data_IF_429246010278
#
_entry.id   IF_429246010278
#
_cell.length_a   1.000
_cell.length_b   1.000
_cell.length_c   1.000
_cell.angle_alpha   90.00
_cell.angle_beta   90.00
_cell.angle_gamma   90.00
#
_symmetry.space_group_name_H-M   'P 1'
#
loop_
_entity.id
_entity.type
_entity.pdbx_description
1 polymer ?
#
# COMPACT_ATOMS: atom_id res chain seq x y z
N UNK A 1 10.07 -34.38 19.79
CA UNK A 1 9.28 -33.17 19.15
C UNK A 1 8.28 -32.68 19.83
N UNK A 2 8.40 -31.48 19.90
CA UNK A 2 7.56 -30.17 20.78
C UNK A 2 6.55 -30.49 19.90
N UNK A 3 5.58 -31.18 20.72
CA UNK A 3 3.85 -30.75 19.93
C UNK A 3 3.13 -29.26 19.40
N UNK A 4 3.23 -28.96 18.02
CA UNK A 4 3.19 -27.47 17.50
C UNK A 4 1.36 -26.85 18.16
N UNK A 5 0.76 -27.82 18.87
CA UNK A 5 -0.80 -27.41 19.19
C UNK A 5 -0.75 -26.24 20.12
N UNK A 6 0.11 -25.98 21.39
CA UNK A 6 -0.14 -25.44 22.32
C UNK A 6 0.20 -23.94 22.02
N UNK A 7 0.58 -24.19 20.80
CA UNK A 7 1.03 -22.47 20.30
C UNK A 7 0.43 -21.06 19.57
N UNK A 8 -0.81 -22.37 18.18
CA UNK A 8 -1.56 -21.79 17.78
C UNK A 8 -3.04 -21.13 18.61
N UNK A 9 -3.10 -22.40 19.87
CA UNK A 9 -4.00 -22.07 20.55
C UNK A 9 -3.56 -20.95 21.60
N UNK A 10 -2.32 -20.63 22.28
CA UNK A 10 -1.74 -19.17 22.65
C UNK A 10 -2.21 -17.99 22.29
N UNK A 11 -1.57 -18.44 20.87
CA UNK A 11 -1.59 -17.10 19.91
C UNK A 11 -3.27 -16.70 19.84
N UNK A 12 -3.92 -17.86 19.43
CA UNK A 12 -5.30 -17.56 19.16
C UNK A 12 -6.23 -16.44 20.57
N UNK A 13 -5.77 -17.26 21.82
CA UNK A 13 -6.10 -16.53 22.76
C UNK A 13 -5.90 -15.56 23.27
N UNK A 14 -4.39 -15.03 22.94
CA UNK A 14 -3.83 -13.73 23.17
C UNK A 14 -4.54 -12.78 22.10
N UNK A 15 -4.61 -13.01 20.50
CA UNK A 15 -5.27 -12.05 19.45
C UNK A 15 -6.82 -11.41 20.39
N UNK A 16 -7.43 -13.01 20.50
CA UNK A 16 -8.63 -12.49 21.67
C UNK A 16 -8.89 -11.40 22.25
N UNK A 17 -7.84 -11.99 23.42
CA UNK A 17 -7.28 -10.86 24.43
C UNK A 17 -6.83 -9.34 24.40
N UNK A 18 -6.22 -9.30 23.73
CA UNK A 18 -5.62 -8.01 22.83
C UNK A 18 -6.73 -7.32 21.70
N UNK A 19 -7.72 -7.60 21.77
CA UNK A 19 -8.94 -7.31 20.67
C UNK A 19 -8.31 -7.14 19.36
N UNK A 20 -7.47 -7.71 18.75
CA UNK A 20 -6.51 -7.79 17.46
C UNK A 20 -7.80 -7.55 16.47
N UNK A 21 -9.13 -8.30 16.42
CA UNK A 21 -9.87 -7.77 15.69
C UNK A 21 -10.41 -6.49 15.89
N UNK A 22 -10.77 -5.95 16.68
CA UNK A 22 -10.87 -4.67 16.97
C UNK A 22 -10.31 -3.61 16.47
N UNK A 23 -8.79 -3.72 17.08
CA UNK A 23 -7.84 -3.26 16.29
C UNK A 23 -7.27 -2.88 15.12
N UNK A 24 -7.88 -4.28 14.55
CA UNK A 24 -7.78 -4.32 12.77
C UNK A 24 -8.97 -3.29 12.00
N UNK A 25 -10.18 -3.51 12.59
CA UNK A 25 -11.36 -2.97 12.07
C UNK A 25 -11.01 -1.41 12.23
N UNK A 26 -10.16 -0.76 13.17
CA UNK A 26 -10.25 0.48 13.48
C UNK A 26 -9.15 0.81 12.10
N UNK A 27 -8.07 0.09 12.05
CA UNK A 27 -6.76 0.11 11.20
C UNK A 27 -7.50 0.54 9.84
N UNK A 28 -8.46 -0.71 9.70
CA UNK A 28 -9.18 -0.85 8.25
C UNK A 28 -10.17 0.51 7.61
N UNK A 29 -10.86 0.91 8.73
CA UNK A 29 -11.39 2.00 8.62
C UNK A 29 -11.08 2.84 8.50
N UNK A 30 -9.73 3.72 9.10
CA UNK A 30 -8.70 4.39 8.88
C UNK A 30 -8.76 4.11 7.45
N UNK A 31 -7.82 3.15 7.06
CA UNK A 31 -7.75 2.61 5.82
C UNK A 31 -8.43 3.35 4.69
N UNK A 32 -9.62 2.71 4.95
CA UNK A 32 -10.73 2.87 3.47
C UNK A 32 -10.99 4.41 3.37
N UNK A 33 -11.13 5.15 4.65
CA UNK A 33 -11.25 6.74 4.51
C UNK A 33 -9.62 7.67 4.27
N UNK A 34 -8.92 6.93 4.03
CA UNK A 34 -7.33 7.55 3.47
C UNK A 34 -7.34 7.60 2.11
N UNK A 35 -7.65 6.30 1.59
CA UNK A 35 -7.92 6.17 0.36
C UNK A 35 -7.84 6.75 -1.05
N UNK A 36 -8.97 7.62 -1.27
CA UNK A 36 -9.46 8.71 -1.48
C UNK A 36 -8.20 9.72 -1.38
N UNK A 37 -7.98 10.91 -0.35
CA UNK A 37 -7.53 11.62 -0.17
C UNK A 37 -5.84 11.41 -0.32
N UNK A 38 -5.56 10.34 -0.14
CA UNK A 38 -4.06 8.94 -0.63
C UNK A 38 -4.17 9.28 -2.49
N UNK A 39 -5.12 8.60 -2.99
CA UNK A 39 -5.45 8.63 -4.64
C UNK A 39 -4.56 10.07 -4.97
N UNK A 40 -5.36 11.48 -4.18
CA UNK A 40 -5.08 12.81 -4.59
C UNK A 40 -3.82 13.35 -4.61
N UNK A 41 -3.27 12.42 -3.34
CA UNK A 41 -1.73 13.15 -3.35
C UNK A 41 -1.10 12.63 -3.90
N UNK A 42 -1.57 11.47 -4.51
CA UNK A 42 -0.32 10.88 -5.51
C UNK A 42 -0.37 11.51 -6.80
N UNK A 43 -1.89 11.49 -7.06
CA UNK A 43 -1.84 12.70 -8.42
C UNK A 43 -1.52 14.21 -8.36
N UNK A 44 -1.48 14.76 -7.20
CA UNK A 44 -0.60 16.28 -7.20
C UNK A 44 0.88 16.01 -7.41
N UNK A 45 1.52 15.10 -6.29
CA UNK A 45 2.66 14.66 -6.61
C UNK A 45 3.20 14.47 -7.66
N UNK A 46 2.72 13.48 -8.73
CA UNK A 46 3.39 12.57 -9.74
C UNK A 46 2.95 14.00 -10.80
N UNK A 47 1.47 14.07 -11.24
CA UNK A 47 1.28 15.32 -12.22
C UNK A 47 1.76 16.20 -12.39
N UNK A 48 1.50 16.93 -10.85
CA UNK A 48 1.89 18.66 -11.19
C UNK A 48 3.55 18.81 -10.46
N UNK A 49 3.84 17.68 -9.47
CA UNK A 49 5.32 18.27 -8.85
C UNK A 49 6.47 17.56 -9.70
N UNK A 50 6.25 16.27 -10.13
CA UNK A 50 7.00 15.27 -10.94
C UNK A 50 6.73 15.36 -12.48
N UNK A 51 5.84 16.30 -12.99
CA UNK A 51 5.10 16.66 -13.87
C UNK A 51 5.34 14.97 -14.86
N UNK A 52 4.96 14.47 -14.93
CA UNK A 52 5.23 12.63 -15.50
C UNK A 52 3.94 12.36 -16.01
N UNK A 53 3.84 12.55 -17.30
CA UNK A 53 2.52 12.29 -18.17
C UNK A 53 2.35 11.07 -18.14
N UNK A 54 1.32 10.78 -18.29
CA UNK A 54 0.53 9.69 -18.05
C UNK A 54 -0.22 8.83 -16.67
N UNK A 55 0.25 9.54 -15.78
CA UNK A 55 0.21 8.70 -14.31
C UNK A 55 -1.39 9.29 -13.84
N UNK A 56 -1.92 10.48 -14.24
CA UNK A 56 -3.21 10.55 -14.32
C UNK A 56 -3.97 9.17 -14.83
N UNK A 57 -4.06 8.78 -15.85
CA UNK A 57 -4.61 7.43 -16.56
C UNK A 57 -4.38 6.30 -15.82
N UNK A 58 -3.13 6.25 -15.34
CA UNK A 58 -3.13 4.62 -14.28
C UNK A 58 -3.27 5.04 -12.84
N UNK A 59 -3.44 5.84 -12.47
CA UNK A 59 -4.44 6.21 -10.85
C UNK A 59 -6.14 5.94 -11.44
N UNK A 60 -6.91 6.86 -12.38
CA UNK A 60 -8.00 6.38 -12.70
C UNK A 60 -7.87 4.90 -13.33
N UNK A 61 -7.38 4.25 -13.81
CA UNK A 61 -7.62 2.83 -13.87
C UNK A 61 -7.81 2.38 -12.48
N UNK A 62 -6.88 2.45 -11.91
CA UNK A 62 -6.64 2.13 -10.48
C UNK A 62 -7.77 2.27 -9.78
N UNK A 63 -8.49 3.58 -9.36
CA UNK A 63 -9.53 4.08 -9.00
C UNK A 63 -10.72 3.26 -9.30
N UNK A 64 -11.11 3.01 -10.65
CA UNK A 64 -12.34 2.47 -11.77
C UNK A 64 -12.26 0.91 -11.44
N UNK A 65 -11.03 0.52 -10.95
CA UNK A 65 -10.80 -1.17 -10.26
C UNK A 65 -11.13 -1.42 -9.22
N UNK A 66 -11.28 -0.30 -8.99
CA UNK A 66 -11.14 -0.26 -7.04
C UNK A 66 -12.81 -0.44 -6.44
N UNK A 67 -13.57 0.73 -7.56
CA UNK A 67 -14.88 1.43 -7.67
C UNK A 67 -15.15 1.36 -8.65
N UNK A 68 -16.10 -0.15 -9.16
CA UNK A 68 -16.03 -0.53 -10.88
C UNK A 68 -17.77 0.53 -11.30
N UNK A 69 -18.28 0.23 -10.31
CA UNK A 69 -19.77 1.83 -9.89
C UNK A 69 -19.65 2.73 -9.62
N UNK A 70 -18.53 3.59 -9.63
CA UNK A 70 -18.28 4.89 -9.72
C UNK A 70 -18.29 4.97 -11.02
N UNK A 71 -18.79 6.18 -11.54
CA UNK A 71 -18.91 6.50 -12.52
C UNK A 71 -18.07 7.20 -13.38
N UNK A 72 -17.73 6.62 -14.16
CA UNK A 72 -16.05 7.21 -15.13
C UNK A 72 -15.77 8.89 -15.05
N UNK A 73 -16.92 9.29 -15.27
CA UNK A 73 -17.50 11.01 -15.32
C UNK A 73 -16.96 11.54 -14.60
N UNK A 74 -17.47 10.94 -13.02
CA UNK A 74 -17.05 11.86 -11.92
C UNK A 74 -15.81 11.46 -11.51
N UNK A 75 -15.47 10.52 -11.49
CA UNK A 75 -13.68 10.58 -11.33
C UNK A 75 -12.73 11.49 -12.06
N UNK A 76 -13.31 11.38 -13.36
CA UNK A 76 -12.04 12.27 -14.39
C UNK A 76 -12.38 13.57 -13.97
N UNK A 77 -13.54 14.37 -13.57
CA UNK A 77 -14.10 15.48 -12.91
C UNK A 77 -13.82 16.08 -11.60
N UNK A 78 -13.70 14.96 -11.16
CA UNK A 78 -12.77 15.53 -9.86
C UNK A 78 -11.14 15.76 -10.29
N UNK A 79 -11.14 14.36 -11.06
CA UNK A 79 -9.37 15.05 -11.19
C UNK A 79 -9.05 16.08 -12.21
N UNK A 80 -9.72 16.15 -13.10
CA UNK A 80 -9.92 17.34 -14.18
C UNK A 80 -9.51 18.79 -13.63
N UNK A 81 -11.01 18.98 -12.18
CA UNK A 81 -10.65 19.72 -11.86
C UNK A 81 -9.43 20.12 -10.48
N UNK A 82 -8.85 18.93 -10.27
CA UNK A 82 -8.23 19.39 -9.29
C UNK A 82 -6.58 19.73 -10.18
N UNK A 83 -6.38 19.17 -11.46
CA UNK A 83 -5.17 20.01 -12.22
C UNK A 83 -5.34 21.38 -12.77
N UNK A 84 -6.77 21.28 -13.29
CA UNK A 84 -7.30 22.39 -13.93
C UNK A 84 -7.46 23.82 -12.98
N UNK A 85 -7.70 23.61 -11.71
CA UNK A 85 -8.01 24.79 -10.86
C UNK A 85 -7.05 24.98 -9.73
N UNK A 86 -7.03 26.42 -9.66
CA UNK A 86 -6.22 27.32 -8.74
C UNK A 86 -5.54 26.78 -7.43
N UNK A 87 -4.12 26.40 -7.62
CA UNK A 87 -3.17 26.48 -6.50
C UNK A 87 -3.86 26.17 -4.81
N UNK A 88 -4.49 27.16 -4.75
CA UNK A 88 -5.27 26.90 -2.94
C UNK A 88 -6.49 25.48 -3.18
N UNK A 89 -7.03 24.66 -4.17
CA UNK A 89 -7.81 23.45 -4.32
C UNK A 89 -6.41 22.73 -4.24
N UNK A 90 -5.46 22.61 -4.76
CA UNK A 90 -4.32 21.74 -4.73
C UNK A 90 -3.66 21.88 -3.59
N UNK A 91 -3.40 23.06 -2.65
CA UNK A 91 -3.42 23.21 -1.60
C UNK A 91 -4.48 21.98 -0.43
N UNK A 92 -5.57 22.15 -0.75
CA UNK A 92 -6.76 22.15 -0.34
C UNK A 92 -6.68 20.25 0.14
N UNK A 93 -6.29 20.20 -1.07
CA UNK A 93 -6.33 18.67 -1.29
C UNK A 93 -5.40 17.74 -0.99
N UNK A 94 -4.24 18.59 -0.53
CA UNK A 94 -2.58 18.31 -0.35
C UNK A 94 -3.02 18.08 1.43
N UNK A 95 -3.27 18.90 2.19
CA UNK A 95 -3.52 19.31 3.31
C UNK A 95 -4.13 18.02 3.54
N UNK A 96 -5.86 18.08 3.15
CA UNK A 96 -6.47 17.25 3.54
C UNK A 96 -6.01 15.43 3.24
N UNK A 97 -5.32 15.30 2.37
CA UNK A 97 -4.85 13.88 2.14
C UNK A 97 -3.35 13.78 3.41
N UNK A 98 -3.03 14.52 3.44
CA UNK A 98 -1.49 14.67 4.09
C UNK A 98 -2.46 14.51 5.93
N UNK A 99 -3.70 14.98 6.36
CA UNK A 99 -4.07 14.97 7.26
C UNK A 99 -4.91 13.57 7.58
N UNK A 100 -5.22 12.84 6.64
CA UNK A 100 -5.91 11.76 6.56
C UNK A 100 -5.08 10.58 6.66
N UNK A 101 -4.43 10.59 5.53
CA UNK A 101 -2.81 9.45 5.64
C UNK A 101 -2.15 9.80 7.12
N UNK A 102 -2.30 10.61 7.62
CA UNK A 102 -1.41 10.85 8.63
C UNK A 102 -2.06 10.19 9.82
N UNK A 103 -3.79 10.21 9.87
CA UNK A 103 -4.92 9.10 10.82
C UNK A 103 -4.28 7.64 10.67
N UNK A 104 -4.38 7.22 9.68
CA UNK A 104 -4.23 5.73 9.27
C UNK A 104 -2.73 5.39 9.96
N UNK A 105 -1.81 6.01 9.86
CA UNK A 105 -0.69 5.94 10.75
C UNK A 105 -1.34 5.90 12.27
N UNK A 106 -1.28 7.09 12.66
CA UNK A 106 -1.76 6.80 14.00
C UNK A 106 -2.86 5.59 14.64
N UNK A 107 -3.31 5.74 13.66
CA UNK A 107 -4.42 4.56 14.01
C UNK A 107 -3.59 3.22 14.26
N UNK A 108 -2.58 2.66 13.18
CA UNK A 108 -1.35 2.00 13.19
C UNK A 108 -0.81 2.00 15.00
N UNK A 109 0.14 3.03 15.03
CA UNK A 109 0.63 3.43 16.09
C UNK A 109 -0.30 3.11 17.46
N UNK A 110 -1.48 3.18 16.88
CA UNK A 110 -2.37 2.90 18.37
C UNK A 110 -2.43 1.79 18.33
N UNK A 111 -3.04 0.87 17.49
CA UNK A 111 -2.80 -0.29 17.65
C UNK A 111 -1.59 -1.08 17.93
N UNK A 112 -0.73 -0.70 17.40
CA UNK A 112 0.80 -1.36 18.00
C UNK A 112 1.15 -1.12 19.45
N UNK A 113 0.78 -0.05 19.81
CA UNK A 113 0.98 0.17 21.07
C UNK A 113 0.39 -0.27 21.68
N UNK A 114 -0.48 -0.67 21.76
CA UNK A 114 -1.61 -1.35 22.81
C UNK A 114 -1.40 -3.20 22.66
N UNK A 115 -1.33 -3.36 21.23
CA UNK A 115 -0.68 -4.84 21.34
C UNK A 115 0.71 -5.13 22.06
N UNK A 116 2.10 -4.39 21.88
CA UNK A 116 3.38 -4.17 22.16
C UNK A 116 3.42 -4.04 23.88
N UNK A 117 2.09 -3.14 24.25
CA UNK A 117 2.12 -2.67 25.88
C UNK A 117 3.50 -1.58 25.52
N UNK A 118 3.34 -0.87 24.68
CA UNK A 118 4.43 -0.01 24.86
C UNK A 118 3.69 1.59 25.00
N UNK A 119 4.37 2.43 25.79
CA UNK A 119 3.75 3.67 25.45
C UNK A 119 3.35 4.25 24.04
N UNK A 120 2.59 4.83 23.83
CA UNK A 120 1.82 5.15 22.76
C UNK A 120 2.40 6.75 22.54
N UNK A 121 2.59 7.00 21.19
CA UNK A 121 3.34 8.52 20.66
C UNK A 121 2.44 9.52 21.17
N UNK A 122 2.92 10.49 21.72
CA UNK A 122 2.45 12.02 21.67
C UNK A 122 2.34 12.48 20.59
N UNK A 123 1.27 13.22 20.44
CA UNK A 123 0.42 13.75 19.64
C UNK A 123 1.61 14.44 18.44
N UNK A 124 2.24 15.17 18.60
CA UNK A 124 3.27 15.79 18.44
C UNK A 124 4.28 14.91 17.51
N UNK A 125 4.46 13.77 18.10
CA UNK A 125 5.94 12.50 17.83
C UNK A 125 4.74 11.19 16.70
N UNK A 126 3.41 11.52 17.13
CA UNK A 126 2.74 10.36 16.20
C UNK A 126 2.69 11.30 14.52
N UNK A 127 1.98 12.75 15.16
CA UNK A 127 2.11 13.34 13.30
C UNK A 127 3.75 13.12 12.81
N UNK A 128 4.54 13.47 13.25
CA UNK A 128 5.65 13.28 12.74
C UNK A 128 6.40 12.11 12.11
N UNK A 129 5.76 10.98 12.32
CA UNK A 129 6.17 9.78 12.52
C UNK A 129 5.15 9.57 11.09
N UNK A 130 4.04 10.00 11.18
CA UNK A 130 3.08 9.75 9.92
C UNK A 130 3.48 10.37 9.12
N UNK A 131 4.08 11.21 8.78
CA UNK A 131 4.42 11.92 8.03
C UNK A 131 5.79 11.63 7.34
N UNK A 132 6.76 10.85 7.94
CA UNK A 132 7.97 10.06 7.49
C UNK A 132 7.48 9.15 6.92
N UNK A 133 6.38 8.28 7.72
CA UNK A 133 6.18 6.79 6.57
C UNK A 133 5.25 7.19 5.62
N UNK A 134 4.55 7.80 5.57
CA UNK A 134 3.78 8.41 4.29
C UNK A 134 4.94 9.00 3.14
N UNK A 135 6.07 9.61 3.13
CA UNK A 135 7.29 10.01 2.64
C UNK A 135 7.90 8.29 2.22
N UNK A 136 7.67 7.42 3.33
CA UNK A 136 8.29 6.11 3.05
C UNK A 136 7.54 5.67 1.61
N UNK A 137 6.18 5.43 1.96
CA UNK A 137 5.08 5.19 0.95
C UNK A 137 5.11 5.77 -0.46
N UNK A 138 5.18 7.02 -0.30
CA UNK A 138 5.30 7.87 -1.70
C UNK A 138 6.92 7.21 -2.60
N UNK A 139 7.72 7.38 -1.87
CA UNK A 139 9.41 6.93 -2.22
C UNK A 139 9.30 5.00 -2.60
N UNK A 140 8.47 4.55 -2.70
CA UNK A 140 8.11 2.89 -2.68
C UNK A 140 7.12 3.23 -3.94
N UNK A 141 6.23 3.63 -3.98
CA UNK A 141 5.25 3.65 -5.09
C UNK A 141 6.32 4.68 -6.36
N UNK A 142 6.89 5.88 -6.11
CA UNK A 142 7.69 6.09 -7.14
C UNK A 142 8.66 5.04 -7.38
N UNK A 143 9.39 4.22 -7.01
CA UNK A 143 9.97 2.91 -6.88
C UNK A 143 9.64 1.74 -7.71
N UNK A 144 8.07 1.58 -7.48
CA UNK A 144 7.18 0.40 -8.15
C UNK A 144 6.98 0.93 -9.72
N UNK A 145 7.13 2.16 -9.76
CA UNK A 145 6.57 2.80 -11.36
C UNK A 145 7.86 2.90 -12.07
N UNK A 146 9.42 3.36 -11.45
CA UNK A 146 10.41 3.60 -11.92
C UNK A 146 11.29 2.47 -12.49
N UNK A 147 11.00 1.43 -11.63
CA UNK A 147 11.47 0.30 -11.77
C UNK A 147 10.95 -0.40 -13.07
N UNK A 148 9.63 -0.84 -13.59
CA UNK A 148 9.47 -1.25 -14.92
C UNK A 148 9.86 -0.48 -16.02
N UNK A 149 9.98 0.81 -15.75
CA UNK A 149 10.12 2.04 -16.58
C UNK A 149 12.02 1.91 -17.53
N UNK A 150 12.98 1.89 -16.06
CA UNK A 150 14.01 1.44 -16.28
C UNK A 150 14.46 0.12 -17.06
N UNK A 151 13.68 -0.62 -16.69
CA UNK A 151 14.08 -2.31 -17.57
C UNK A 151 13.03 -2.42 -18.03
N UNK A 152 12.45 -1.82 -19.04
CA UNK A 152 11.90 -1.62 -20.18
C UNK A 152 12.96 -0.33 -21.14
N UNK A 153 13.98 0.66 -20.46
CA UNK A 153 14.74 0.98 -21.15
C UNK A 153 16.04 -0.14 -21.33
N UNK A 154 16.32 -0.42 -20.49
CA UNK A 154 17.75 -1.25 -20.05
C UNK A 154 17.37 -2.47 -21.29
N UNK A 155 16.35 -3.10 -21.71
CA UNK A 155 15.96 -4.26 -22.72
C UNK A 155 15.86 -3.43 -23.73
N UNK A 156 15.33 -2.42 -24.01
CA UNK A 156 14.75 -1.74 -25.05
C UNK A 156 16.76 -1.55 -26.16
N UNK A 157 17.70 -1.66 -24.96
CA UNK A 157 19.22 -0.91 -25.49
C UNK A 157 19.77 -2.39 -26.11
N UNK A 158 18.90 -3.56 -25.44
CA UNK A 158 19.65 -4.96 -25.64
C UNK A 158 19.18 -5.52 -26.93
N UNK A 159 18.14 -5.11 -27.54
CA UNK A 159 17.96 -5.86 -28.98
C UNK A 159 18.62 -5.80 -30.22
N UNK A 160 20.14 -5.40 -29.69
CA UNK A 160 20.69 -6.08 -30.69
C UNK A 160 21.92 -7.60 -30.40
N UNK A 161 21.04 -8.58 -29.64
CA UNK A 161 21.45 -9.80 -29.48
C UNK A 161 20.83 -10.64 -30.54
N UNK A 162 21.51 -11.33 -31.33
CA UNK A 162 20.63 -12.49 -32.20
C UNK A 162 20.57 -13.71 -32.40
N UNK A 163 19.71 -13.68 -30.91
CA UNK A 163 19.48 -15.03 -30.79
C UNK A 163 17.73 -14.99 -29.84
N UNK A 164 16.94 -15.34 -30.76
CA UNK A 164 15.34 -15.37 -30.36
C UNK A 164 15.13 -16.51 -28.99
N UNK A 165 14.60 -16.21 -28.46
CA UNK A 165 14.30 -16.60 -27.02
C UNK A 165 12.83 -16.26 -26.36
N UNK A 166 12.05 -16.94 -27.16
CA UNK A 166 10.71 -16.76 -26.00
C UNK A 166 10.52 -17.39 -24.71
N UNK A 167 11.87 -18.10 -24.55
CA UNK A 167 12.33 -18.28 -23.08
C UNK A 167 12.66 -17.38 -21.81
N UNK A 168 13.29 -16.45 -22.75
CA UNK A 168 13.67 -15.02 -21.70
C UNK A 168 11.91 -14.53 -21.26
N UNK A 169 11.52 -14.36 -21.96
CA UNK A 169 10.69 -13.53 -21.22
C UNK A 169 9.88 -13.53 -19.91
N UNK A 170 9.68 -15.56 -19.80
CA UNK A 170 8.87 -16.34 -19.00
C UNK A 170 10.33 -15.93 -17.31
N UNK A 171 11.22 -15.84 -18.01
CA UNK A 171 11.93 -15.58 -16.79
C UNK A 171 12.41 -14.21 -16.34
N UNK A 172 12.18 -13.53 -17.08
CA UNK A 172 12.03 -12.02 -17.17
C UNK A 172 11.19 -11.59 -16.14
N UNK A 173 9.75 -12.00 -16.90
CA UNK A 173 8.17 -11.77 -16.24
C UNK A 173 8.45 -12.69 -14.84
N UNK A 174 9.26 -13.54 -14.74
CA UNK A 174 8.73 -14.20 -12.77
C UNK A 174 10.27 -13.10 -12.30
N UNK A 175 11.14 -12.67 -12.92
CA UNK A 175 12.04 -12.39 -11.89
C UNK A 175 11.57 -10.55 -11.56
N UNK A 176 10.57 -9.89 -12.11
CA UNK A 176 9.72 -9.05 -11.88
C UNK A 176 8.55 -9.10 -10.59
N UNK A 177 7.90 -10.51 -10.88
CA UNK A 177 6.85 -10.72 -9.77
C UNK A 177 7.75 -10.87 -8.83
N UNK A 178 8.87 -11.33 -8.69
CA UNK A 178 9.74 -11.90 -7.41
C UNK A 178 10.02 -10.39 -7.05
N UNK A 179 10.48 -9.70 -7.55
CA UNK A 179 11.31 -8.51 -7.19
C UNK A 179 10.14 -7.42 -6.28
N UNK A 180 8.76 -7.42 -7.31
CA UNK A 180 7.45 -6.92 -6.68
C UNK A 180 6.97 -7.63 -5.29
N UNK A 181 7.52 -8.74 -5.06
CA UNK A 181 6.84 -9.27 -3.98
C UNK A 181 7.50 -9.02 -2.72
N UNK A 182 9.31 -9.08 -3.25
CA UNK A 182 10.52 -8.83 -2.77
C UNK A 182 10.14 -7.24 -1.71
N UNK A 183 9.93 -6.06 -2.76
CA UNK A 183 9.44 -4.97 -2.19
C UNK A 183 8.52 -4.84 -1.53
N UNK A 184 7.29 -5.42 -1.72
CA UNK A 184 6.14 -5.79 -0.77
C UNK A 184 6.95 -6.34 0.98
N UNK A 185 7.38 -7.39 0.77
CA UNK A 185 7.77 -7.82 2.18
C UNK A 185 8.99 -6.88 2.84
N UNK A 186 9.89 -6.16 1.68
CA UNK A 186 10.13 -4.97 2.50
C UNK A 186 9.67 -3.59 3.29
N UNK A 187 8.58 -3.57 2.50
CA UNK A 187 7.56 -2.49 2.75
C UNK A 187 7.40 -3.17 4.35
N UNK A 188 6.86 -4.12 4.24
CA UNK A 188 6.53 -4.71 5.28
C UNK A 188 7.11 -5.30 6.70
N UNK A 189 8.34 -5.40 6.21
CA UNK A 189 9.18 -5.21 7.12
C UNK A 189 9.76 -3.86 8.00
N UNK A 190 9.91 -2.76 7.39
CA UNK A 190 10.12 -1.74 7.65
C UNK A 190 8.65 -0.94 8.72
N UNK A 191 7.73 -1.77 8.26
CA UNK A 191 6.45 -0.95 9.13
C UNK A 191 6.16 -1.61 10.50
N UNK A 192 6.98 -2.81 10.42
CA UNK A 192 6.64 -3.69 11.50
C UNK A 192 7.78 -3.17 12.17
N UNK A 193 8.83 -2.73 12.37
CA UNK A 193 10.18 -2.65 12.54
C UNK A 193 10.09 -0.70 13.23
N UNK A 194 9.73 0.15 12.29
CA UNK A 194 9.55 1.25 12.38
C UNK A 194 8.48 1.58 13.38
N UNK A 195 6.73 0.84 13.41
CA UNK A 195 5.65 1.77 14.30
C UNK A 195 6.30 1.34 15.49
N UNK A 196 6.22 0.63 15.61
CA UNK A 196 6.48 0.04 17.51
C UNK A 196 7.38 0.97 17.71
N UNK A 197 7.33 2.09 18.99
CA UNK A 197 8.18 2.19 19.70
C UNK A 197 9.50 1.85 20.53
N UNK A 198 8.94 0.32 20.72
CA UNK A 198 9.72 -0.50 21.37
C UNK A 198 10.87 -1.20 20.72
N UNK A 199 12.41 -1.45 20.90
CA UNK A 199 13.11 -2.43 20.29
C UNK A 199 12.59 -3.35 20.01
N UNK A 200 12.22 -4.23 18.94
CA UNK A 200 11.68 -5.16 17.62
C UNK A 200 12.46 -5.88 17.57
N UNK A 201 13.17 -6.99 18.54
CA UNK A 201 14.35 -7.91 17.81
C UNK A 201 13.69 -8.42 16.01
N UNK A 202 14.80 -8.34 15.25
CA UNK A 202 14.41 -8.82 13.90
C UNK A 202 13.60 -10.01 13.62
N UNK A 203 13.88 -10.83 14.92
CA UNK A 203 13.27 -12.72 14.80
C UNK A 203 11.42 -12.25 14.54
N UNK A 204 11.39 -11.32 15.56
CA UNK A 204 9.61 -11.06 15.64
C UNK A 204 9.25 -10.11 14.52
N UNK A 205 10.13 -9.15 13.54
CA UNK A 205 9.17 -8.49 12.72
C UNK A 205 9.38 -9.38 11.31
N UNK A 206 10.50 -10.35 11.04
CA UNK A 206 10.09 -11.02 9.36
C UNK A 206 9.03 -11.81 9.05
N UNK A 207 8.36 -12.84 10.22
CA UNK A 207 7.56 -13.61 10.53
C UNK A 207 5.84 -13.17 10.24
N UNK A 208 5.97 -11.94 10.78
CA UNK A 208 4.62 -10.76 10.51
C UNK A 208 4.45 -10.11 9.20
N UNK A 209 6.21 -10.01 8.43
CA UNK A 209 5.68 -9.47 7.37
C UNK A 209 5.53 -10.62 6.76
N UNK A 210 5.91 -11.93 6.51
CA UNK A 210 6.06 -12.53 5.81
C UNK A 210 4.39 -12.86 5.48
N UNK A 211 3.86 -13.38 6.63
CA UNK A 211 2.72 -13.53 7.00
C UNK A 211 1.35 -12.59 5.88
N UNK A 212 2.07 -11.33 6.22
CA UNK A 212 1.32 -9.78 5.40
C UNK A 212 1.70 -10.34 4.23
N UNK A 213 2.69 -10.43 3.62
CA UNK A 213 2.92 -10.02 1.77
C UNK A 213 1.90 -11.77 1.58
N UNK A 214 2.44 -13.10 2.08
CA UNK A 214 1.58 -14.11 1.84
C UNK A 214 -0.23 -14.09 1.50
N UNK A 215 -0.46 -13.05 3.07
CA UNK A 215 -2.22 -13.19 3.03
C UNK A 215 -2.63 -11.79 2.16
N UNK A 216 -2.08 -10.82 1.93
CA UNK A 216 -1.73 -9.70 0.18
C UNK A 216 -1.83 -10.22 -0.85
N UNK A 217 -0.87 -11.23 -0.99
CA UNK A 217 -0.99 -12.37 -2.44
C UNK A 217 -2.20 -12.75 -2.46
N UNK A 218 -2.72 -13.46 -1.37
CA UNK A 218 -3.78 -14.35 -1.48
C UNK A 218 -5.13 -13.24 -1.76
N UNK A 219 -5.61 -12.18 -0.73
CA UNK A 219 -6.47 -11.48 -1.40
C UNK A 219 -6.50 -10.96 -2.44
N UNK A 220 -5.16 -10.46 -3.57
CA UNK A 220 -4.98 -9.76 -4.88
C UNK A 220 -5.75 -11.10 -5.64
N UNK A 221 -5.18 -12.11 -5.32
CA UNK A 221 -5.74 -13.11 -6.11
C UNK A 221 -7.14 -13.70 -5.88
N UNK A 222 -8.05 -13.56 -4.47
CA UNK A 222 -9.40 -13.41 -4.27
C UNK A 222 -10.31 -12.52 -4.38
N UNK A 223 -9.67 -11.61 -4.62
CA UNK A 223 -10.48 -10.44 -4.92
C UNK A 223 -11.11 -10.10 -6.57
N UNK A 224 -10.40 -10.60 -7.52
CA UNK A 224 -11.05 -10.46 -8.76
C UNK A 224 -11.89 -11.57 -8.48
N UNK A 225 -12.49 -12.86 -8.19
CA UNK A 225 -13.43 -13.71 -7.41
C UNK A 225 -14.79 -13.25 -6.36
N UNK A 226 -14.13 -12.35 -5.76
CA UNK A 226 -15.31 -11.82 -4.90
C UNK A 226 -15.93 -10.74 -5.96
N UNK A 227 -15.78 -9.90 -6.94
CA UNK A 227 -15.87 -8.82 -7.47
C UNK A 227 -17.05 -9.65 -8.68
N UNK A 228 -16.44 -10.99 -9.48
CA UNK A 228 -17.02 -11.29 -10.25
C UNK A 228 -18.49 -11.51 -9.71
N UNK A 229 -18.54 -12.29 -8.82
CA UNK A 229 -19.89 -13.00 -8.60
C UNK A 229 -20.66 -11.64 -8.30
N UNK A 230 -20.35 -10.94 -7.17
CA UNK A 230 -21.44 -9.02 -6.87
C UNK A 230 -21.83 -8.95 -8.28
N UNK A 231 -20.82 -8.59 -9.01
CA UNK A 231 -21.18 -7.76 -10.60
C UNK A 231 -21.96 -8.68 -11.58
N UNK A 232 -22.23 -10.38 -10.98
CA UNK A 232 -23.40 -10.86 -11.65
C UNK A 232 -24.68 -10.71 -11.07
N UNK A 233 -24.91 -10.31 -9.83
CA UNK A 233 -26.15 -10.07 -9.08
C UNK A 233 -26.46 -8.44 -9.53
N UNK A 234 -25.87 -7.62 -9.90
CA UNK A 234 -26.41 -6.69 -10.56
C UNK A 234 -26.27 -6.44 -12.01
N UNK A 235 -26.67 -7.53 -12.64
CA UNK A 235 -27.12 -7.16 -13.67
C UNK A 235 -28.45 -8.05 -13.67
#
# INVERSE_FOLDING_TARGET
>A
MRNPRPWLRAFWQRAYRENVTGLSAMVAYNLMLAVFPFALLVLFVFGQVLKIQGVEAGVLDDLQRLFPNAEQNTLTDVLARIEGNSTTIGIAAFLGSLWIGASFWGAMDTAFGRIYHVESRGWVEQKRFSFAMLGVVLLFIAASILLPAIEAALVSSTDRLPLGLSNIKAIDTALLLGFAVLIVFAICCVIYWAVPKGHMPWRDVWPGAAFVTVAAGVANWAFPFYLSNVSSLSQ
#
